data_IF_975526854166
#
_entry.id   IF_975526854166
#
_cell.length_a   1.000
_cell.length_b   1.000
_cell.length_c   1.000
_cell.angle_alpha   90.00
_cell.angle_beta   90.00
_cell.angle_gamma   90.00
#
_symmetry.space_group_name_H-M   'P 1'
#
loop_
_entity.id
_entity.type
_entity.pdbx_description
1 polymer ?
#
# COMPACT_ATOMS: atom_id res chain seq x y z
N UNK A 1 -11.02 26.97 -3.75
CA UNK A 1 -9.57 26.74 -3.33
C UNK A 1 -8.95 28.76 -3.10
N UNK A 2 -10.16 29.33 -3.36
CA UNK A 2 -9.81 30.77 -3.72
C UNK A 2 -9.26 31.23 -2.11
N UNK A 3 -9.33 31.08 -1.32
CA UNK A 3 -8.76 31.10 0.00
C UNK A 3 -7.40 31.06 0.94
N UNK A 4 -6.55 30.70 -0.30
CA UNK A 4 -5.23 30.15 0.33
C UNK A 4 -4.47 30.88 -0.06
N UNK A 5 -3.38 31.65 0.55
CA UNK A 5 -2.11 32.50 0.43
C UNK A 5 -0.74 31.82 0.21
N UNK A 6 -0.07 30.96 -0.47
CA UNK A 6 0.88 30.15 -0.81
C UNK A 6 2.12 31.23 -0.44
N UNK A 7 2.98 30.91 0.12
CA UNK A 7 4.12 31.29 0.79
C UNK A 7 5.30 30.48 0.70
N UNK A 8 6.41 30.57 0.18
CA UNK A 8 7.81 30.02 0.43
C UNK A 8 9.11 30.27 1.05
N UNK A 9 9.24 29.33 2.15
CA UNK A 9 10.35 29.28 2.89
C UNK A 9 11.45 28.63 2.81
N UNK A 10 12.31 29.41 3.33
CA UNK A 10 13.77 29.08 2.99
C UNK A 10 14.42 29.06 4.11
N UNK A 11 14.84 28.34 5.10
CA UNK A 11 15.62 28.87 5.62
C UNK A 11 17.50 28.74 5.99
N UNK A 12 18.41 29.93 5.95
CA UNK A 12 20.14 30.20 4.98
C UNK A 12 20.37 29.46 6.50
N UNK A 13 20.13 29.46 7.84
CA UNK A 13 20.91 28.54 9.05
C UNK A 13 20.81 27.01 8.67
N UNK A 14 21.59 26.88 9.96
CA UNK A 14 22.06 25.22 9.84
C UNK A 14 20.86 25.02 10.76
N UNK A 15 20.45 23.64 9.60
CA UNK A 15 18.72 23.07 10.94
C UNK A 15 19.55 22.32 11.74
N UNK A 16 18.94 22.51 12.96
CA UNK A 16 19.03 21.12 13.73
C UNK A 16 18.20 20.20 13.22
N UNK A 17 18.88 19.20 13.17
CA UNK A 17 18.29 18.20 12.73
C UNK A 17 17.59 17.58 13.74
N UNK A 18 17.36 17.73 14.99
CA UNK A 18 16.81 17.58 16.49
C UNK A 18 15.55 18.51 16.11
N UNK A 19 15.70 19.24 16.07
CA UNK A 19 14.65 20.13 15.87
C UNK A 19 13.53 19.91 14.60
N UNK A 20 14.21 19.27 13.48
CA UNK A 20 13.08 19.38 12.69
C UNK A 20 12.63 17.84 12.87
N UNK A 21 13.31 17.03 12.86
CA UNK A 21 12.51 15.50 13.50
C UNK A 21 11.22 16.22 14.30
N UNK A 22 11.49 16.62 15.53
CA UNK A 22 10.94 17.02 16.53
C UNK A 22 9.56 17.39 16.22
N UNK A 23 9.54 18.65 15.00
CA UNK A 23 8.69 19.56 14.16
C UNK A 23 7.53 18.65 12.86
N UNK A 24 8.94 17.44 13.07
CA UNK A 24 7.93 16.75 11.91
C UNK A 24 7.14 15.27 12.58
N UNK A 25 7.86 14.99 13.76
CA UNK A 25 6.45 13.81 14.38
C UNK A 25 5.47 15.04 15.01
N UNK A 26 5.63 16.35 15.35
CA UNK A 26 4.27 16.97 15.64
C UNK A 26 3.27 17.37 14.60
N UNK A 27 3.80 17.33 13.29
CA UNK A 27 3.08 17.64 12.33
C UNK A 27 2.35 16.48 11.56
N UNK A 28 2.78 15.18 12.25
CA UNK A 28 2.31 14.14 11.32
C UNK A 28 2.10 12.63 12.31
N UNK A 29 2.66 12.68 13.70
CA UNK A 29 2.70 11.41 14.71
C UNK A 29 3.46 10.70 14.04
N UNK A 30 4.23 10.54 13.30
CA UNK A 30 5.16 8.96 12.43
C UNK A 30 4.83 8.11 13.90
N UNK A 31 5.54 8.59 15.14
CA UNK A 31 5.35 6.96 16.18
C UNK A 31 4.00 6.17 15.89
N UNK A 32 2.82 6.86 15.68
CA UNK A 32 1.69 6.43 15.50
C UNK A 32 1.50 5.64 14.56
N UNK A 33 1.26 6.63 13.39
CA UNK A 33 1.64 6.13 11.59
C UNK A 33 2.72 4.68 11.72
N UNK A 34 3.62 4.56 12.08
CA UNK A 34 4.64 3.53 12.56
C UNK A 34 4.12 2.21 13.19
N UNK A 35 3.50 2.35 14.08
CA UNK A 35 2.92 1.91 15.12
C UNK A 35 1.35 0.81 13.98
N UNK A 36 1.08 1.64 13.25
CA UNK A 36 -0.15 0.99 12.19
C UNK A 36 0.69 0.19 11.00
N UNK A 37 1.88 0.85 10.57
CA UNK A 37 2.73 -0.21 9.84
C UNK A 37 2.79 -1.06 10.11
N UNK A 38 3.22 -1.45 11.34
CA UNK A 38 4.08 -2.87 12.02
C UNK A 38 2.53 -3.85 12.54
N UNK A 39 1.30 -3.30 12.80
CA UNK A 39 0.20 -4.07 12.83
C UNK A 39 -0.37 -4.69 11.76
N UNK A 40 -0.30 -3.49 10.65
CA UNK A 40 -0.24 -4.40 9.41
C UNK A 40 0.38 -5.56 8.53
N UNK A 41 1.96 -5.04 9.14
CA UNK A 41 3.14 -6.47 9.04
C UNK A 41 3.01 -7.41 9.69
N UNK A 42 2.48 -7.23 11.06
CA UNK A 42 1.97 -8.55 11.37
C UNK A 42 0.78 -9.28 11.05
N UNK A 43 0.05 -8.86 10.65
CA UNK A 43 -1.42 -9.54 10.31
C UNK A 43 -0.96 -9.97 9.20
N UNK A 44 -0.25 -9.33 8.00
CA UNK A 44 0.21 -10.20 6.52
C UNK A 44 1.03 -10.83 6.33
N UNK A 45 2.26 -10.61 7.61
CA UNK A 45 3.76 -11.52 7.24
C UNK A 45 3.14 -13.17 6.96
N UNK A 46 2.54 -13.81 7.98
CA UNK A 46 2.35 -14.91 7.88
C UNK A 46 1.97 -15.78 6.31
N UNK A 47 1.06 -14.62 5.58
CA UNK A 47 0.66 -15.27 4.51
C UNK A 47 1.25 -15.80 3.43
N UNK A 48 2.72 -14.78 3.50
CA UNK A 48 3.65 -15.04 2.67
C UNK A 48 4.49 -16.60 2.45
N UNK A 49 4.76 -16.97 3.56
CA UNK A 49 4.79 -18.71 3.61
C UNK A 49 3.47 -19.29 2.83
N UNK A 50 2.41 -19.17 3.62
CA UNK A 50 1.10 -19.76 2.60
C UNK A 50 0.70 -20.37 1.80
N UNK A 51 1.34 -18.58 1.19
CA UNK A 51 0.92 -18.57 -0.59
C UNK A 51 2.05 -19.20 -1.45
N UNK A 52 3.35 -19.60 -1.00
CA UNK A 52 4.16 -19.65 -1.02
C UNK A 52 3.94 -21.45 -1.42
N UNK A 53 3.35 -22.00 -0.20
CA UNK A 53 3.71 -23.32 0.03
C UNK A 53 2.14 -24.12 -0.37
N UNK A 54 1.23 -22.95 -0.33
CA UNK A 54 -0.10 -23.97 -0.90
C UNK A 54 -0.31 -24.47 -2.22
N UNK A 55 -0.87 -25.35 -2.36
CA UNK A 55 -1.03 -26.08 -3.84
C UNK A 55 -2.42 -24.94 -4.37
N UNK A 56 -1.67 -25.53 -5.61
CA UNK A 56 -2.48 -24.36 -7.13
C UNK A 56 -4.29 -24.12 -6.65
N UNK A 57 -4.40 -25.63 -6.28
CA UNK A 57 -5.94 -25.69 -6.28
C UNK A 57 -6.61 -25.15 -4.98
N UNK A 58 -5.87 -24.81 -3.92
CA UNK A 58 -6.03 -24.18 -2.94
C UNK A 58 -6.44 -22.21 -3.09
N UNK A 59 -5.76 -22.25 -4.28
CA UNK A 59 -5.43 -20.53 -4.15
C UNK A 59 -6.47 -20.57 -5.20
N UNK A 60 -7.98 -20.54 -4.73
CA UNK A 60 -9.58 -20.11 -5.86
C UNK A 60 -9.10 -18.59 -5.89
N UNK A 61 -9.96 -18.39 -7.48
CA UNK A 61 -9.94 -16.81 -7.91
C UNK A 61 -11.06 -16.20 -6.24
N UNK A 62 -11.39 -16.59 -5.73
CA UNK A 62 -12.80 -15.93 -4.82
C UNK A 62 -11.40 -16.05 -3.60
N UNK A 63 -10.92 -16.92 -3.03
CA UNK A 63 -9.65 -16.40 -2.10
C UNK A 63 -9.12 -15.76 -2.35
N UNK A 64 -8.17 -15.48 -3.69
CA UNK A 64 -7.43 -14.67 -3.89
C UNK A 64 -8.23 -13.50 -4.06
N UNK A 65 -9.96 -13.09 -4.41
CA UNK A 65 -10.33 -11.64 -4.47
C UNK A 65 -10.35 -11.26 -2.84
N UNK A 66 -10.54 -11.99 -2.03
CA UNK A 66 -10.43 -12.11 -0.47
C UNK A 66 -9.18 -11.16 0.11
N UNK A 67 -8.46 -11.99 -0.33
CA UNK A 67 -7.21 -11.58 0.33
C UNK A 67 -6.56 -10.65 -0.60
N UNK A 68 -6.78 -10.27 -1.63
CA UNK A 68 -6.56 -8.91 -2.00
C UNK A 68 -8.03 -8.17 -1.83
N UNK A 69 -8.69 -7.98 -1.40
CA UNK A 69 -9.68 -7.08 -0.90
C UNK A 69 -9.40 -6.82 0.49
N UNK A 70 -8.84 -7.30 1.44
CA UNK A 70 -8.40 -6.95 2.46
C UNK A 70 -7.20 -6.82 2.87
N UNK A 71 -5.81 -7.07 1.87
CA UNK A 71 -4.72 -6.57 2.07
C UNK A 71 -4.94 -5.07 1.50
N UNK A 72 -5.26 -4.77 0.40
CA UNK A 72 -5.60 -3.49 -0.07
C UNK A 72 -6.25 -2.24 0.92
N UNK A 73 -7.60 -2.86 1.83
CA UNK A 73 -8.36 -2.54 2.27
C UNK A 73 -7.50 -1.73 3.79
N UNK A 74 -6.93 -3.01 4.17
CA UNK A 74 -5.56 -2.59 5.17
C UNK A 74 -4.61 -1.92 4.82
N UNK A 75 -3.51 -1.84 3.99
CA UNK A 75 -2.57 -1.09 3.36
C UNK A 75 -3.08 0.16 2.97
N UNK A 76 -4.41 0.29 2.40
CA UNK A 76 -4.93 1.91 2.19
C UNK A 76 -5.22 2.37 3.64
N UNK A 77 -5.65 2.30 5.05
CA UNK A 77 -5.61 2.57 6.03
C UNK A 77 -4.79 3.37 6.57
N UNK A 78 -3.18 2.79 6.39
CA UNK A 78 -2.13 3.46 6.91
C UNK A 78 -1.52 4.39 5.90
N UNK A 79 -1.33 3.62 4.35
CA UNK A 79 -0.73 4.45 3.50
C UNK A 79 -1.49 5.78 2.96
N UNK A 80 -2.39 6.04 2.85
CA UNK A 80 -3.28 7.52 2.98
C UNK A 80 -2.89 8.62 3.72
N UNK A 81 -2.26 7.98 4.75
CA UNK A 81 -2.09 9.10 5.91
C UNK A 81 -0.61 9.29 5.70
N UNK A 82 0.46 8.95 4.64
CA UNK A 82 1.86 8.40 4.87
C UNK A 82 2.09 9.99 4.28
N UNK A 83 3.04 10.75 5.01
CA UNK A 83 3.22 11.67 4.73
C UNK A 83 4.27 11.84 3.27
N UNK A 84 4.56 11.33 2.88
CA UNK A 84 5.60 10.84 1.82
C UNK A 84 7.06 11.59 1.59
N UNK A 85 7.41 11.60 3.38
CA UNK A 85 8.43 12.71 3.53
C UNK A 85 9.92 11.86 2.94
N UNK A 86 11.17 12.63 2.80
CA UNK A 86 12.82 12.36 2.77
C UNK A 86 12.86 11.26 3.45
N UNK A 87 13.63 10.49 3.08
CA UNK A 87 14.13 8.95 4.19
C UNK A 87 14.94 9.91 5.21
N UNK A 88 15.68 11.00 4.78
CA UNK A 88 16.21 11.89 6.14
C UNK A 88 15.51 12.49 7.25
N UNK A 89 14.33 12.44 6.94
CA UNK A 89 13.36 13.01 8.35
C UNK A 89 12.36 11.76 8.35
N UNK A 90 12.51 10.72 8.78
CA UNK A 90 11.71 9.21 8.70
C UNK A 90 12.21 8.85 9.89
N UNK A 91 11.55 8.17 11.04
CA UNK A 91 12.42 7.50 12.13
C UNK A 91 13.48 6.31 11.54
N UNK A 92 14.45 6.03 12.47
CA UNK A 92 15.37 5.29 12.11
C UNK A 92 14.57 3.54 11.72
N UNK A 93 13.73 3.51 12.47
CA UNK A 93 12.95 2.23 12.45
C UNK A 93 11.25 2.24 11.66
N UNK A 94 11.32 3.02 10.40
CA UNK A 94 10.45 3.39 9.52
C UNK A 94 9.63 1.90 9.03
N UNK A 95 8.51 1.43 8.97
CA UNK A 95 8.01 0.28 8.73
C UNK A 95 7.63 -0.05 7.33
N UNK A 96 7.67 1.51 6.89
CA UNK A 96 6.42 1.55 5.78
C UNK A 96 7.54 1.25 4.00
N UNK A 97 8.23 1.04 4.29
CA UNK A 97 8.92 0.09 2.91
C UNK A 97 9.02 -1.43 3.38
N UNK A 98 9.14 -1.66 4.23
CA UNK A 98 8.62 -3.09 4.49
C UNK A 98 7.17 -3.63 4.30
N UNK A 99 6.24 -2.38 4.96
CA UNK A 99 4.48 -2.56 4.33
C UNK A 99 4.55 -2.54 3.28
N UNK A 100 5.67 -1.74 2.52
CA UNK A 100 5.42 -1.70 0.65
C UNK A 100 5.00 -3.17 0.24
N UNK A 101 6.52 -3.68 0.77
CA UNK A 101 7.21 -4.21 -0.36
C UNK A 101 6.40 -6.06 0.40
N UNK A 102 5.73 -6.19 1.49
CA UNK A 102 4.98 -7.48 1.93
C UNK A 102 3.42 -7.08 0.95
N UNK A 103 2.76 -5.49 0.93
CA UNK A 103 1.99 -5.48 -0.10
C UNK A 103 2.26 -5.96 -1.11
N UNK A 104 3.23 -5.44 -2.04
CA UNK A 104 3.59 -6.03 -3.71
C UNK A 104 3.65 -7.74 -3.27
N UNK A 105 4.84 -8.17 -2.88
CA UNK A 105 5.16 -9.36 -2.94
C UNK A 105 3.27 -10.33 -2.47
N UNK A 106 2.52 -9.83 -1.79
CA UNK A 106 1.66 -10.79 -1.59
C UNK A 106 0.46 -10.55 -2.67
N UNK A 107 0.47 -9.06 -3.03
CA UNK A 107 -0.75 -8.21 -4.28
C UNK A 107 -0.22 -8.84 -5.71
N UNK A 108 0.93 -9.54 -5.88
CA UNK A 108 1.14 -10.07 -7.22
C UNK A 108 1.28 -11.16 -7.12
N UNK A 109 0.83 -12.05 -5.67
CA UNK A 109 0.41 -13.56 -6.00
C UNK A 109 -0.83 -13.74 -6.03
N UNK A 110 -1.88 -13.02 -5.83
CA UNK A 110 -3.05 -13.09 -5.71
C UNK A 110 -3.95 -12.30 -7.20
N UNK A 111 -3.28 -11.24 -7.54
CA UNK A 111 -3.80 -10.48 -8.75
C UNK A 111 -4.49 -11.26 -10.12
N UNK A 112 -3.80 -12.47 -10.17
CA UNK A 112 -4.20 -12.76 -11.71
C UNK A 112 -5.89 -13.48 -10.95
N UNK A 113 -5.44 -14.52 -9.75
CA UNK A 113 -6.98 -14.90 -9.42
C UNK A 113 -8.37 -13.94 -9.04
N UNK A 114 -7.71 -12.90 -8.44
CA UNK A 114 -8.70 -12.14 -8.11
C UNK A 114 -9.59 -11.27 -9.52
N UNK A 115 -8.43 -11.30 -10.38
CA UNK A 115 -8.59 -10.19 -11.14
C UNK A 115 -10.19 -11.70 -11.95
N UNK A 116 -9.99 -12.98 -12.61
CA UNK A 116 -10.37 -13.93 -12.75
C UNK A 116 -12.01 -13.74 -11.84
N UNK A 117 -11.75 -13.98 -10.62
CA UNK A 117 -13.17 -13.74 -9.69
C UNK A 117 -14.24 -12.35 -10.08
N UNK A 118 -13.57 -11.45 -10.37
CA UNK A 118 -14.15 -10.27 -10.56
C UNK A 118 -14.89 -10.46 -11.85
N UNK A 119 -13.97 -10.81 -13.17
CA UNK A 119 -14.65 -10.64 -14.24
C UNK A 119 -16.04 -11.91 -15.18
N UNK A 120 -15.91 -13.26 -13.85
CA UNK A 120 -17.05 -13.96 -13.43
C UNK A 120 -17.93 -13.59 -13.07
N UNK A 121 -17.56 -12.83 -11.61
CA UNK A 121 -18.97 -12.53 -10.94
C UNK A 121 -19.33 -10.84 -11.43
N UNK A 122 -18.37 -9.92 -11.56
CA UNK A 122 -18.98 -8.81 -11.94
C UNK A 122 -20.28 -8.63 -13.22
N UNK A 123 -20.52 -7.40 -12.97
CA UNK A 123 -21.22 -7.27 -14.22
C UNK A 123 -21.43 -5.68 -14.17
N UNK A 124 -21.68 -5.21 -15.81
CA UNK A 124 -21.93 -3.38 -15.66
C UNK A 124 -23.64 -3.32 -15.80
N UNK A 125 -23.77 -2.24 -16.20
CA UNK A 125 -25.32 -1.85 -16.62
C UNK A 125 -25.64 -2.34 -18.04
N UNK A 126 -24.55 -2.97 -19.09
CA UNK A 126 -24.46 -3.41 -20.29
C UNK A 126 -24.22 -4.74 -20.03
N UNK A 127 -23.81 -5.47 -19.47
CA UNK A 127 -23.67 -6.43 -19.88
C UNK A 127 -22.22 -7.05 -18.79
N UNK A 128 -21.31 -8.31 -19.32
CA UNK A 128 -20.16 -8.61 -18.97
C UNK A 128 -18.97 -7.46 -18.44
N UNK A 129 -18.02 -7.22 -17.53
CA UNK A 129 -17.51 -6.41 -16.99
C UNK A 129 -16.34 -6.67 -18.33
N UNK A 130 -15.30 -5.12 -18.78
CA UNK A 130 -14.41 -5.38 -20.26
C UNK A 130 -13.45 -5.94 -18.95
N UNK A 131 -12.01 -6.39 -19.98
CA UNK A 131 -11.29 -6.07 -19.60
C UNK A 131 -10.34 -4.88 -19.03
N UNK A 132 -9.51 -5.02 -17.86
CA UNK A 132 -9.12 -4.56 -17.32
C UNK A 132 -8.11 -3.35 -18.52
N UNK A 133 -8.47 -2.33 -17.91
CA UNK A 133 -7.33 -1.25 -19.01
C UNK A 133 -5.53 -1.05 -18.61
N UNK A 134 -5.06 -0.78 -19.69
CA UNK A 134 -3.16 -0.90 -19.25
C UNK A 134 -2.78 -0.70 -18.11
N UNK A 135 -3.79 0.86 -17.52
CA UNK A 135 -3.02 0.93 -15.85
C UNK A 135 -3.01 0.04 -14.85
N UNK A 136 -4.08 -1.07 -15.06
CA UNK A 136 -3.89 -2.11 -13.92
C UNK A 136 -2.90 -2.91 -14.03
N UNK A 137 -2.07 -3.07 -15.06
CA UNK A 137 -0.90 -3.93 -15.39
C UNK A 137 0.49 -3.52 -14.81
N UNK A 138 0.01 -2.02 -14.75
CA UNK A 138 1.50 -1.16 -14.06
C UNK A 138 1.40 -1.10 -12.32
N UNK A 139 0.02 -1.64 -12.05
CA UNK A 139 0.70 -1.64 -10.52
C UNK A 139 1.01 -2.23 -9.64
N UNK A 140 2.42 -1.40 -8.78
CA UNK A 140 3.13 -2.27 -8.08
C UNK A 140 4.03 -2.67 -8.49
N UNK A 141 4.30 -1.83 -9.83
CA UNK A 141 5.93 -1.52 -10.38
C UNK A 141 5.73 -2.98 -11.65
N UNK A 142 4.84 -3.37 -11.67
CA UNK A 142 4.34 -4.31 -13.14
C UNK A 142 3.37 -5.57 -12.88
N UNK A 143 2.28 -5.67 -13.19
CA UNK A 143 1.81 -7.23 -13.18
C UNK A 143 2.57 -7.99 -14.08
N UNK A 144 2.78 -9.57 -14.48
CA UNK A 144 2.70 -10.20 -14.91
C UNK A 144 1.44 -10.31 -15.62
N UNK A 145 1.41 -9.65 -16.72
CA UNK A 145 0.30 -9.42 -17.63
C UNK A 145 -0.18 -11.09 -18.10
N UNK A 146 -1.21 -11.73 -18.36
CA UNK A 146 -1.27 -12.69 -19.32
C UNK A 146 -1.08 -12.44 -20.63
#
# INVERSE_FOLDING_TARGET
>A
AENVICFEAHSPLALSRAALRDRVEECWHLTEQNAMYDAFITLFRPLLPLLRDCEPAELTPERCFQIQLLLIHFYRRVVLKDPLLPEELLPAHWAGQTARQLCINIYQRVAPGALAFVGEKGESSVGELPAPGPLYFQRFGGLSGV
#
